data_IF_819253419109
#
_entry.id   IF_819253419109
#
_cell.length_a   1.000
_cell.length_b   1.000
_cell.length_c   1.000
_cell.angle_alpha   90.00
_cell.angle_beta   90.00
_cell.angle_gamma   90.00
#
_symmetry.space_group_name_H-M   'P 1'
#
loop_
_entity.id
_entity.type
_entity.pdbx_description
1 polymer ?
#
# COMPACT_ATOMS: atom_id res chain seq x y z
N UNK A 1 22.19 -21.98 6.73
CA UNK A 1 21.69 -20.80 5.72
C UNK A 1 22.29 -19.20 6.64
N UNK A 2 22.45 -18.56 5.57
CA UNK A 2 22.97 -17.10 6.25
C UNK A 2 21.98 -16.15 5.80
N UNK A 3 21.96 -14.99 6.77
CA UNK A 3 20.91 -13.69 6.64
C UNK A 3 21.58 -13.31 5.32
N UNK A 4 20.38 -12.17 5.00
CA UNK A 4 21.25 -11.13 3.84
C UNK A 4 22.01 -10.06 4.26
N UNK A 5 23.17 -9.99 3.47
CA UNK A 5 24.12 -8.81 3.92
C UNK A 5 23.27 -7.70 3.60
N UNK A 6 23.70 -6.57 4.48
CA UNK A 6 23.36 -5.19 4.90
C UNK A 6 23.26 -4.35 3.09
N UNK A 7 23.99 -5.11 2.66
CA UNK A 7 23.85 -4.66 1.10
C UNK A 7 22.70 -4.69 0.29
N UNK A 8 22.26 -5.98 0.32
CA UNK A 8 21.66 -6.94 0.05
C UNK A 8 20.09 -6.49 0.68
N UNK A 9 19.82 -6.10 1.74
CA UNK A 9 18.92 -5.83 2.64
C UNK A 9 18.54 -4.44 1.74
N UNK A 10 19.33 -3.31 1.77
CA UNK A 10 19.59 -2.24 1.27
C UNK A 10 18.69 -2.32 -0.22
N UNK A 11 19.43 -2.53 -0.88
CA UNK A 11 19.01 -3.32 -2.42
C UNK A 11 18.16 -4.02 -2.28
N UNK A 12 17.39 -4.85 -1.85
CA UNK A 12 15.77 -5.66 -1.88
C UNK A 12 14.39 -4.22 -1.89
N UNK A 13 14.98 -3.23 -0.53
CA UNK A 13 13.94 -2.41 0.43
C UNK A 13 13.86 -1.34 -0.85
N UNK A 14 15.17 -0.94 -1.14
CA UNK A 14 15.14 0.24 -2.40
C UNK A 14 14.30 -0.13 -3.49
N UNK A 15 14.81 -1.51 -4.51
CA UNK A 15 13.87 -1.64 -5.57
C UNK A 15 11.94 -1.95 -5.05
N UNK A 16 11.89 -2.57 -4.11
CA UNK A 16 10.73 -3.00 -3.33
C UNK A 16 9.92 -2.00 -3.23
N UNK A 17 10.16 -1.22 -2.34
CA UNK A 17 9.34 0.37 -2.29
C UNK A 17 9.57 1.06 -3.27
N UNK A 18 10.57 1.52 -3.84
CA UNK A 18 10.18 1.77 -5.60
C UNK A 18 8.90 1.66 -6.55
N UNK A 19 9.64 0.03 -6.43
CA UNK A 19 8.22 -0.37 -7.54
C UNK A 19 7.17 -0.57 -6.61
N UNK A 20 6.61 -0.61 -5.60
CA UNK A 20 5.73 -0.36 -4.66
C UNK A 20 4.76 1.11 -4.64
N UNK A 21 5.72 2.10 -4.44
CA UNK A 21 5.27 3.29 -4.45
C UNK A 21 4.75 3.85 -6.13
N UNK A 22 5.20 3.37 -7.24
CA UNK A 22 4.96 4.05 -8.45
C UNK A 22 3.97 3.27 -8.65
N UNK A 23 3.91 1.46 -8.40
CA UNK A 23 2.29 0.75 -9.03
C UNK A 23 1.27 1.34 -8.14
N UNK A 24 1.98 1.84 -6.42
CA UNK A 24 0.41 1.99 -5.63
C UNK A 24 -0.35 3.55 -6.05
N UNK A 25 0.22 4.48 -6.03
CA UNK A 25 -0.30 5.82 -6.41
C UNK A 25 0.01 5.72 -7.97
N UNK A 26 0.17 5.35 -9.22
CA UNK A 26 -0.16 5.24 -10.21
C UNK A 26 -1.86 4.70 -10.26
N UNK A 27 -2.23 3.01 -9.69
CA UNK A 27 -3.61 2.58 -9.52
C UNK A 27 -4.41 3.71 -9.03
N UNK A 28 -3.86 4.11 -7.82
CA UNK A 28 -4.81 5.45 -7.21
C UNK A 28 -4.83 6.18 -7.62
N UNK A 29 -4.39 6.87 -8.91
CA UNK A 29 -4.45 7.89 -9.48
C UNK A 29 -5.16 7.22 -10.91
N UNK A 30 -5.34 6.40 -11.42
CA UNK A 30 -6.11 5.75 -12.14
C UNK A 30 -7.29 4.96 -11.76
N UNK A 31 -7.92 5.39 -10.51
CA UNK A 31 -9.18 4.73 -9.71
C UNK A 31 -9.35 2.95 -10.13
N UNK A 32 -7.91 2.79 -9.95
CA UNK A 32 -7.98 1.09 -10.10
C UNK A 32 -8.51 0.58 -8.43
N UNK A 33 -8.52 -0.68 -8.14
CA UNK A 33 -8.92 -1.38 -6.66
C UNK A 33 -7.35 -1.72 -6.47
N UNK A 34 -7.64 -1.31 -5.13
CA UNK A 34 -6.45 -1.08 -4.42
C UNK A 34 -6.01 -2.46 -3.56
N UNK A 35 -7.48 -3.22 -3.31
CA UNK A 35 -7.51 -4.19 -2.79
C UNK A 35 -6.14 -5.23 -2.60
N UNK A 36 -5.58 -5.50 -3.70
CA UNK A 36 -4.33 -6.48 -4.15
C UNK A 36 -3.16 -6.21 -3.58
N UNK A 37 -3.11 -5.04 -3.03
CA UNK A 37 -1.41 -3.90 -2.18
C UNK A 37 -1.80 -4.59 -1.12
N UNK A 38 -2.86 -4.90 -0.25
CA UNK A 38 -3.12 -5.29 1.35
C UNK A 38 -3.12 -7.22 1.69
N UNK A 39 -2.37 -7.26 2.57
CA UNK A 39 -2.62 -8.59 3.12
C UNK A 39 -3.80 -9.42 3.04
N UNK A 40 -4.94 -8.78 3.01
CA UNK A 40 -6.59 -9.23 3.20
C UNK A 40 -7.02 -9.74 1.84
N UNK A 41 -5.60 -9.43 0.68
CA UNK A 41 -5.91 -10.72 -0.69
C UNK A 41 -5.37 -11.91 -0.63
N UNK A 42 -4.26 -11.77 0.26
CA UNK A 42 -3.77 -12.90 0.44
C UNK A 42 -4.17 -14.13 1.78
N UNK A 43 -4.45 -15.42 0.56
CA UNK A 43 -4.87 -16.80 1.44
C UNK A 43 -4.06 -17.08 2.38
N UNK A 44 -2.68 -16.40 2.54
CA UNK A 44 -1.76 -17.00 3.64
C UNK A 44 -1.96 -16.46 4.49
N UNK A 45 -2.09 -14.88 5.03
CA UNK A 45 -2.47 -14.04 5.97
C UNK A 45 -3.60 -14.30 6.41
N UNK A 46 -4.81 -14.38 5.61
CA UNK A 46 -6.44 -14.53 5.81
C UNK A 46 -6.08 -15.67 6.64
N UNK A 47 -5.53 -16.54 6.28
CA UNK A 47 -5.57 -18.07 7.22
C UNK A 47 -5.21 -18.02 8.45
N UNK A 48 -4.16 -17.19 8.66
CA UNK A 48 -3.34 -16.65 9.76
C UNK A 48 -4.46 -16.26 11.28
N UNK A 49 -5.46 -15.66 9.81
CA UNK A 49 -6.18 -15.01 11.40
C UNK A 49 -5.31 -12.83 11.12
N UNK A 50 -5.10 -12.74 9.98
CA UNK A 50 -4.13 -11.67 9.82
C UNK A 50 -4.33 -10.65 8.75
N UNK A 51 -5.13 -9.32 9.60
CA UNK A 51 -5.79 -8.66 7.99
C UNK A 51 -4.92 -7.40 8.92
N UNK A 52 -4.67 -6.19 7.48
CA UNK A 52 -3.97 -4.89 7.76
C UNK A 52 -4.34 -4.06 8.64
N UNK A 53 -3.61 -3.03 9.18
CA UNK A 53 -4.13 -2.45 9.98
C UNK A 53 -4.28 -0.89 8.91
N UNK A 54 -5.43 -0.16 9.17
CA UNK A 54 -5.85 0.75 8.16
C UNK A 54 -5.71 2.26 9.11
N UNK A 55 -4.94 2.62 9.11
CA UNK A 55 -5.73 4.58 9.58
C UNK A 55 -5.65 5.40 8.85
N UNK A 56 -6.62 6.20 8.25
CA UNK A 56 -6.44 7.36 7.60
C UNK A 56 -7.19 8.58 8.62
N UNK A 57 -6.22 9.36 8.58
CA UNK A 57 -6.19 11.04 9.35
C UNK A 57 -6.78 10.61 10.61
N UNK A 58 -6.35 9.67 11.08
CA UNK A 58 -6.85 9.31 12.35
C UNK A 58 -7.97 8.28 12.77
N UNK A 59 -8.93 8.12 11.62
CA UNK A 59 -10.08 6.99 12.40
C UNK A 59 -9.53 5.68 11.58
N UNK A 60 -9.65 5.05 11.90
CA UNK A 60 -8.91 3.16 12.12
C UNK A 60 -10.27 2.59 11.05
N UNK A 61 -9.99 2.23 10.09
CA UNK A 61 -10.82 1.38 9.43
C UNK A 61 -10.57 -0.35 9.37
N UNK A 62 -12.09 -0.88 9.20
CA UNK A 62 -11.43 -2.39 9.02
C UNK A 62 -10.88 -3.05 8.07
N UNK A 63 -11.07 -2.51 6.84
CA UNK A 63 -10.91 -3.04 5.50
C UNK A 63 -10.53 -1.95 4.41
N UNK A 64 -9.37 -2.84 3.56
CA UNK A 64 -9.14 -1.77 2.75
C UNK A 64 -10.46 -1.71 1.82
N UNK A 65 -11.41 -2.18 1.71
CA UNK A 65 -12.73 -1.79 0.68
C UNK A 65 -13.23 -0.59 1.23
N UNK A 66 -13.17 -0.41 2.83
CA UNK A 66 -13.75 0.73 3.85
C UNK A 66 -12.82 2.02 2.90
N UNK A 67 -11.33 2.06 3.28
CA UNK A 67 -10.69 2.77 2.56
C UNK A 67 -10.73 3.29 0.71
N UNK A 68 -11.31 1.81 -0.20
CA UNK A 68 -11.64 2.40 -1.39
C UNK A 68 -12.80 3.22 -1.40
N UNK A 69 -13.68 2.85 -0.44
CA UNK A 69 -15.26 3.77 -0.21
C UNK A 69 -14.75 5.04 -0.26
N UNK A 70 -13.83 5.76 1.35
CA UNK A 70 -13.25 6.93 1.33
C UNK A 70 -12.79 7.64 0.26
N UNK A 71 -12.04 6.90 -0.85
CA UNK A 71 -11.76 7.60 -1.94
C UNK A 71 -12.41 7.88 -2.85
N UNK A 72 -13.47 7.18 -2.84
CA UNK A 72 -14.96 7.33 -3.82
C UNK A 72 -15.33 8.67 -3.14
N UNK A 73 -15.89 8.71 -1.85
CA UNK A 73 -16.37 10.06 -1.45
C UNK A 73 -15.60 11.26 -1.72
N UNK A 74 -13.98 10.88 -1.73
CA UNK A 74 -13.49 12.31 -1.99
C UNK A 74 -13.14 12.79 -3.13
N UNK A 75 -13.76 11.82 -4.40
CA UNK A 75 -13.61 12.33 -5.84
C UNK A 75 -15.03 12.63 -6.05
N UNK A 76 -15.88 12.61 -4.80
CA UNK A 76 -17.65 12.90 -5.54
C UNK A 76 -18.32 12.06 -5.72
N UNK A 77 -18.52 10.53 -5.54
CA UNK A 77 -19.24 9.57 -5.89
C UNK A 77 -20.06 9.68 -4.86
N UNK A 78 -21.40 9.79 -5.47
CA UNK A 78 -22.77 9.99 -4.32
C UNK A 78 -23.08 9.17 -3.78
N UNK A 79 -22.94 9.72 -2.12
CA UNK A 79 -23.95 8.75 -1.23
C UNK A 79 -25.20 8.50 -1.65
N UNK A 80 -24.85 6.62 -1.26
CA UNK A 80 -26.41 6.01 -2.08
C UNK A 80 -27.41 6.65 -1.09
N UNK A 81 -27.67 7.71 -0.28
CA UNK A 81 -28.20 8.07 0.93
C UNK A 81 -28.51 9.35 1.15
N UNK A 82 -28.39 10.39 0.66
CA UNK A 82 -27.83 11.35 1.17
C UNK A 82 -28.26 12.63 -0.14
N UNK A 83 -29.07 13.87 0.06
CA UNK A 83 -29.23 14.23 -0.88
C UNK A 83 -28.49 15.24 -1.38
N UNK A 84 -28.55 15.25 -2.56
CA UNK A 84 -27.71 15.64 -3.78
C UNK A 84 -27.87 17.42 -3.27
N UNK A 85 -27.16 18.52 -2.70
CA UNK A 85 -26.67 19.40 -2.79
C UNK A 85 -26.71 20.24 -4.15
N UNK A 86 -27.56 21.17 -4.79
CA UNK A 86 -28.14 21.59 -6.33
C UNK A 86 -26.48 22.70 -6.58
N UNK A 87 -25.47 22.22 -5.52
CA UNK A 87 -24.19 23.40 -6.15
C UNK A 87 -23.57 22.30 -7.01
N UNK A 88 -23.81 20.99 -7.20
CA UNK A 88 -22.60 19.73 -7.63
C UNK A 88 -23.33 19.69 -9.38
N UNK A 89 -23.42 20.91 -10.30
CA UNK A 89 -23.80 20.60 -11.66
C UNK A 89 -22.52 19.82 -12.29
N UNK A 90 -22.31 18.62 -12.50
CA UNK A 90 -21.61 17.45 -13.58
C UNK A 90 -20.35 17.64 -13.07
N UNK A 91 -19.73 17.00 -12.54
CA UNK A 91 -18.26 16.47 -12.52
C UNK A 91 -17.58 15.93 -11.06
N UNK A 92 -17.40 14.66 -10.91
CA UNK A 92 -16.27 13.95 -10.19
C UNK A 92 -14.78 15.15 -10.08
N UNK A 93 -15.17 14.97 -8.70
CA UNK A 93 -13.68 16.27 -8.41
C UNK A 93 -12.63 15.26 -8.81
N UNK A 94 -11.57 15.92 -9.85
CA UNK A 94 -10.05 15.37 -10.39
C UNK A 94 -9.72 15.50 -8.72
N UNK A 95 -9.31 14.37 -8.18
CA UNK A 95 -7.91 13.90 -7.30
C UNK A 95 -6.73 13.24 -7.77
N UNK A 96 -5.91 13.86 -7.82
CA UNK A 96 -4.30 13.34 -7.95
C UNK A 96 -3.06 13.79 -6.96
N UNK A 97 -2.49 12.73 -6.22
CA UNK A 97 -1.77 12.11 -5.63
C UNK A 97 -0.10 12.69 -6.13
N UNK A 98 0.49 13.39 -6.20
CA UNK A 98 1.67 13.52 -6.50
C UNK A 98 3.16 13.25 -5.38
N UNK A 99 3.83 12.04 -5.59
CA UNK A 99 4.84 12.14 -4.84
C UNK A 99 5.88 12.86 -4.99
N UNK A 100 6.38 13.43 -3.70
CA UNK A 100 7.56 14.36 -4.18
C UNK A 100 8.71 13.56 -3.72
N UNK A 101 8.81 12.33 -2.46
CA UNK A 101 9.65 11.09 -2.13
C UNK A 101 9.06 10.30 -1.53
N UNK A 102 10.36 9.47 -1.41
CA UNK A 102 10.02 8.14 -0.29
C UNK A 102 11.42 7.85 0.44
N UNK A 103 10.92 7.43 1.81
CA UNK A 103 12.31 6.34 2.48
C UNK A 103 12.10 5.17 2.77
N UNK A 104 12.92 4.36 2.79
CA UNK A 104 12.33 2.77 3.29
C UNK A 104 13.34 2.28 4.68
N UNK A 105 12.94 1.43 4.86
CA UNK A 105 14.15 1.04 5.98
C UNK A 105 13.60 -0.33 6.02
N UNK A 106 14.39 -1.34 6.68
CA UNK A 106 14.10 -2.98 6.52
C UNK A 106 13.64 -2.98 8.15
N UNK A 107 12.62 -3.32 8.64
CA UNK A 107 12.51 -3.69 9.83
C UNK A 107 12.51 -5.27 10.47
N UNK A 108 12.69 -5.96 10.04
CA UNK A 108 13.19 -7.70 10.05
C UNK A 108 13.28 -8.12 8.83
N UNK A 109 14.66 -8.46 9.06
CA UNK A 109 15.16 -9.37 8.36
C UNK A 109 15.01 -10.81 7.45
N UNK A 110 14.23 -11.60 8.16
CA UNK A 110 14.03 -13.12 8.38
C UNK A 110 12.40 -13.07 9.17
N UNK A 111 11.07 -12.25 8.13
CA UNK A 111 9.71 -12.33 8.33
C UNK A 111 9.49 -13.65 8.21
N UNK A 112 8.68 -14.22 9.33
CA UNK A 112 8.50 -15.80 9.41
C UNK A 112 6.35 -15.79 9.95
N UNK A 113 5.88 -14.48 9.80
CA UNK A 113 4.84 -14.67 10.00
C UNK A 113 3.83 -14.83 8.36
N UNK A 114 2.89 -15.55 8.96
CA UNK A 114 2.14 -16.43 7.70
C UNK A 114 3.30 -17.40 6.19
N UNK A 115 4.43 -17.58 6.76
CA UNK A 115 5.42 -18.24 5.75
C UNK A 115 5.09 -19.48 5.46
N UNK A 116 4.64 -19.47 4.19
CA UNK A 116 4.75 -21.05 4.23
C UNK A 116 6.15 -22.07 4.16
N UNK A 117 5.65 -23.41 5.10
CA UNK A 117 6.26 -24.26 6.02
C UNK A 117 7.41 -24.65 4.75
N UNK A 118 7.55 -24.78 3.57
CA UNK A 118 8.29 -25.33 2.44
C UNK A 118 9.53 -23.75 2.15
N UNK A 119 9.47 -22.82 2.31
CA UNK A 119 9.71 -21.53 2.63
C UNK A 119 10.96 -21.17 3.63
N UNK A 120 9.74 -21.70 4.99
CA UNK A 120 10.40 -21.43 6.67
C UNK A 120 12.09 -22.19 6.88
N UNK A 121 11.56 -23.76 6.61
CA UNK A 121 12.37 -24.86 6.21
C UNK A 121 13.52 -24.65 5.95
N UNK A 122 13.67 -23.71 4.76
CA UNK A 122 14.95 -23.59 4.21
C UNK A 122 15.59 -22.33 5.04
N UNK A 123 14.94 -22.17 6.04
CA UNK A 123 15.89 -20.96 7.06
C UNK A 123 15.90 -19.78 6.60
N UNK A 124 17.09 -18.60 6.84
CA UNK A 124 16.97 -17.23 6.63
C UNK A 124 17.20 -17.35 4.99
N UNK A 125 16.74 -16.32 4.22
CA UNK A 125 17.05 -15.88 2.80
C UNK A 125 18.12 -15.07 2.81
N UNK A 126 19.47 -15.44 2.25
CA UNK A 126 20.35 -14.85 2.06
C UNK A 126 20.28 -13.19 0.98
N UNK A 127 19.13 -13.72 -0.09
CA UNK A 127 18.83 -13.00 -1.05
C UNK A 127 17.49 -11.91 -0.58
N UNK A 128 17.35 -11.74 0.84
CA UNK A 128 16.15 -10.73 0.97
C UNK A 128 14.88 -10.72 1.09
N UNK A 129 15.12 -12.21 0.38
CA UNK A 129 13.37 -12.90 0.58
C UNK A 129 12.15 -12.71 1.31
N UNK A 130 12.95 -12.74 2.39
CA UNK A 130 11.91 -12.45 3.82
C UNK A 130 11.73 -11.82 4.79
N UNK A 131 12.49 -9.99 3.90
CA UNK A 131 12.35 -9.13 4.56
C UNK A 131 10.59 -8.53 4.67
N UNK A 132 10.64 -7.28 5.77
CA UNK A 132 9.78 -6.67 5.93
C UNK A 132 10.31 -5.25 6.13
N UNK A 133 9.70 -4.19 5.32
CA UNK A 133 10.28 -2.74 5.74
C UNK A 133 8.79 -1.77 5.69
N UNK A 134 9.24 -0.84 6.53
CA UNK A 134 8.70 0.91 6.59
C UNK A 134 9.08 1.58 5.76
N UNK A 135 7.61 1.95 4.43
CA UNK A 135 7.93 2.94 3.29
C UNK A 135 7.32 4.02 4.03
N UNK A 136 7.97 5.13 4.18
CA UNK A 136 7.33 6.42 4.31
C UNK A 136 7.39 7.12 3.04
N UNK A 137 5.99 7.85 2.45
CA UNK A 137 6.02 8.63 1.37
C UNK A 137 5.37 10.21 1.73
N UNK A 138 6.32 10.92 0.77
CA UNK A 138 5.11 12.49 0.99
C UNK A 138 5.08 13.18 0.01
N UNK A 139 4.43 13.72 -0.33
CA UNK A 139 3.56 14.07 -1.42
C UNK A 139 2.62 15.55 -1.10
N UNK A 140 1.87 15.63 -2.47
CA UNK A 140 0.76 16.45 -2.57
C UNK A 140 -0.11 16.23 -3.51
N UNK A 141 -1.47 16.25 -2.75
CA UNK A 141 -2.88 16.14 -2.91
C UNK A 141 -3.20 17.16 -3.91
N UNK A 142 -3.62 16.85 -5.05
CA UNK A 142 -4.25 18.31 -5.88
C UNK A 142 -5.90 17.89 -5.67
N UNK A 143 -6.65 19.18 -5.27
CA UNK A 143 -7.72 18.85 -5.41
C UNK A 143 -8.62 19.39 -6.15
N UNK A 144 -9.10 18.83 -7.54
CA UNK A 144 -9.57 19.91 -8.54
C UNK A 144 -8.16 20.18 -9.97
N UNK A 145 -9.05 20.57 -10.41
CA UNK A 145 -7.87 20.70 -12.13
C UNK A 145 -7.87 22.17 -12.56
N UNK A 146 -8.47 23.66 -11.54
CA UNK A 146 -7.86 24.30 -12.07
C UNK A 146 -6.94 24.95 -11.35
N UNK A 147 -6.48 26.10 -11.59
CA UNK A 147 -5.19 26.85 -11.29
C UNK A 147 -5.36 27.22 -9.95
N UNK A 148 -6.78 27.54 -9.41
CA UNK A 148 -7.13 27.77 -8.23
C UNK A 148 -7.15 26.98 -6.51
N UNK A 149 -6.29 25.56 -7.32
CA UNK A 149 -7.37 24.46 -6.43
C UNK A 149 -6.77 24.01 -5.12
N UNK A 150 -7.30 23.98 -4.07
CA UNK A 150 -6.70 23.43 -3.19
C UNK A 150 -5.15 22.15 -3.22
N UNK A 151 -4.22 22.68 -2.19
CA UNK A 151 -3.10 21.74 -2.84
C UNK A 151 -3.02 21.12 -0.77
N UNK A 152 -2.98 20.22 -0.60
CA UNK A 152 -2.45 19.39 0.38
C UNK A 152 -1.75 18.52 0.69
N UNK A 153 -0.38 19.00 2.02
CA UNK A 153 0.64 17.99 1.83
C UNK A 153 -0.01 16.78 2.30
N UNK A 154 0.43 15.47 1.90
CA UNK A 154 0.15 14.33 2.69
C UNK A 154 1.67 13.39 3.09
N UNK A 155 1.15 13.22 4.11
CA UNK A 155 2.40 11.98 4.53
C UNK A 155 1.29 10.49 4.64
N UNK A 156 2.14 9.61 4.36
CA UNK A 156 1.57 8.01 4.31
C UNK A 156 3.10 7.76 4.80
N UNK A 157 2.80 6.09 5.76
CA UNK A 157 3.42 5.32 6.19
C UNK A 157 2.95 3.85 6.03
N UNK A 158 3.59 3.10 5.46
CA UNK A 158 3.21 1.74 5.18
C UNK A 158 4.20 0.58 5.89
N UNK A 159 3.67 -0.29 6.41
CA UNK A 159 4.69 -1.71 6.73
C UNK A 159 4.62 -2.64 5.76
N UNK A 160 5.42 -2.77 4.88
CA UNK A 160 5.47 -4.01 4.28
C UNK A 160 5.99 -5.15 4.00
N UNK A 161 5.23 -6.04 4.04
CA UNK A 161 5.62 -7.62 4.27
C UNK A 161 5.64 -8.51 3.06
N UNK A 162 6.33 -9.70 2.67
CA UNK A 162 6.23 -10.38 1.72
C UNK A 162 5.41 -10.99 1.22
N UNK A 163 4.80 -11.13 -0.47
CA UNK A 163 4.20 -11.69 -0.71
C UNK A 163 4.42 -13.06 -0.91
N UNK A 164 3.69 -14.14 0.04
CA UNK A 164 4.48 -15.64 -0.22
C UNK A 164 3.50 -16.36 -1.39
N UNK A 165 2.36 -15.66 -2.04
CA UNK A 165 1.71 -16.27 -3.48
C UNK A 165 2.89 -15.91 -4.16
N UNK A 166 4.24 -14.71 -4.08
CA UNK A 166 4.92 -14.99 -5.69
C UNK A 166 5.87 -15.36 -5.16
N UNK A 167 6.42 -16.14 -4.17
CA UNK A 167 7.48 -16.92 -3.70
C UNK A 167 7.97 -18.24 -4.33
N UNK A 168 6.58 -18.97 -4.80
CA UNK A 168 7.07 -20.04 -5.38
C UNK A 168 7.37 -20.37 -6.79
N UNK A 169 7.39 -21.75 -7.00
CA UNK A 169 7.61 -21.76 -8.38
C UNK A 169 6.57 -20.88 -9.81
N UNK A 170 6.79 -20.00 -10.63
CA UNK A 170 5.86 -19.35 -11.50
C UNK A 170 4.74 -18.19 -10.60
N UNK A 171 5.42 -16.99 -10.27
CA UNK A 171 4.48 -16.27 -10.10
C UNK A 171 3.79 -15.77 -10.93
N UNK A 172 2.52 -15.22 -10.72
CA UNK A 172 1.59 -14.24 -11.61
C UNK A 172 2.31 -13.20 -12.15
N UNK A 173 2.23 -12.99 -13.38
CA UNK A 173 2.82 -12.21 -14.21
C UNK A 173 2.61 -10.78 -13.17
N UNK A 174 3.36 -9.19 -12.82
CA UNK A 174 2.73 -8.13 -12.49
C UNK A 174 2.85 -8.45 -10.75
N UNK A 175 2.56 -9.41 -10.18
CA UNK A 175 2.10 -9.90 -9.09
C UNK A 175 3.14 -9.16 -8.16
N UNK A 176 2.69 -8.54 -6.99
CA UNK A 176 2.97 -7.26 -6.39
C UNK A 176 4.39 -8.31 -5.06
N UNK A 177 5.48 -7.99 -5.08
CA UNK A 177 6.41 -8.74 -4.19
C UNK A 177 6.08 -8.40 -2.66
N UNK A 178 5.67 -7.19 -2.43
CA UNK A 178 4.83 -6.98 -0.81
C UNK A 178 3.97 -6.38 -1.10
N UNK A 179 3.33 -6.57 0.43
CA UNK A 179 1.60 -6.08 0.24
C UNK A 179 2.00 -5.38 1.73
N UNK A 180 0.87 -4.29 1.77
CA UNK A 180 0.45 -3.66 2.92
C UNK A 180 -0.18 -4.53 4.33
N UNK A 181 0.59 -4.51 5.33
CA UNK A 181 0.27 -5.06 6.51
C UNK A 181 -0.14 -4.15 7.51
N UNK A 182 0.42 -2.70 7.62
CA UNK A 182 -0.13 -1.40 7.80
C UNK A 182 -0.35 -0.51 7.03
N UNK A 183 -1.01 1.11 7.27
CA UNK A 183 -1.02 1.82 6.60
C UNK A 183 -1.85 2.84 7.53
N UNK A 184 -0.91 4.35 7.64
CA UNK A 184 -0.90 5.52 8.31
C UNK A 184 -0.88 6.37 7.25
N UNK A 185 -2.16 6.83 6.75
CA UNK A 185 -2.02 8.16 6.26
C UNK A 185 -2.46 9.27 6.85
N UNK A 186 -1.62 10.37 6.55
CA UNK A 186 -2.56 11.62 7.07
C UNK A 186 -2.36 13.18 5.91
N UNK A 187 -3.20 13.72 5.69
CA UNK A 187 -3.25 15.06 5.12
C UNK A 187 -3.28 16.15 5.91
N UNK A 188 -2.25 17.09 6.02
CA UNK A 188 -2.02 18.42 6.46
C UNK A 188 -2.69 19.66 6.32
#
# INVERSE_FOLDING_TARGET
MAYPTQEIEVKVSSEGAQSFVEWYYRDLNDHRTLSSFYINASNKYTNAGINADITINGAVLASPAEYEALLGEQRGASNPNGTADSSSRTGTMKVRYEVDGFNTQVINNDYDIACPEHILSRGPDKNGGRISMVVSVMGVLHLGAAPDTVHKRFHEVFVLVPNWDVRGRNPPRNAKRFLISSQNYRTL
#
